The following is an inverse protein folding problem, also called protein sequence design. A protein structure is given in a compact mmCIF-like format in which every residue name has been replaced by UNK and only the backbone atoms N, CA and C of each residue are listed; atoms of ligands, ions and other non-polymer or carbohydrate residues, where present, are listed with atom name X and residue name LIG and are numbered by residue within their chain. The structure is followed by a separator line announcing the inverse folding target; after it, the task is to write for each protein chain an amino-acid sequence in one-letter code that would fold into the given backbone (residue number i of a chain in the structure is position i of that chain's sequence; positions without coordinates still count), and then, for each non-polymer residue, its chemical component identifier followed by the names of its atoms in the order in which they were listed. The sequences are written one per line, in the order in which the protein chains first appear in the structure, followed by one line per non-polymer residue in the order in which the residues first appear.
data_IF_247312414901
#
_entry.id   IF_247312414901
#
_cell.length_a   1.000
_cell.length_b   1.000
_cell.length_c   1.000
_cell.angle_alpha   90.00
_cell.angle_beta   90.00
_cell.angle_gamma   90.00
#
_symmetry.space_group_name_H-M   'P 1'
#
loop_
_entity.id
_entity.type
_entity.pdbx_description
1 polymer ?
#
# COMPACT_ATOMS: atom_id res chain seq x y z
N UNK A 1 2.16 10.22 24.93
CA UNK A 1 3.29 9.39 23.95
C UNK A 1 2.79 10.22 22.24
N UNK A 2 3.16 10.34 21.33
CA UNK A 2 2.90 10.32 19.74
C UNK A 2 2.18 8.58 19.76
N UNK A 3 1.40 8.41 18.91
CA UNK A 3 0.90 6.82 18.68
C UNK A 3 1.39 6.58 17.71
N UNK A 4 2.14 5.48 17.06
CA UNK A 4 2.40 5.27 16.25
C UNK A 4 2.11 3.44 16.13
N UNK A 5 1.47 3.50 14.44
CA UNK A 5 1.34 1.87 14.01
C UNK A 5 1.57 1.67 12.76
N UNK A 6 2.40 0.77 12.85
CA UNK A 6 2.80 0.27 11.40
C UNK A 6 1.77 -0.73 10.83
N UNK A 7 1.23 -0.55 9.53
CA UNK A 7 0.98 -1.57 8.90
C UNK A 7 1.47 -2.12 7.85
N UNK A 8 1.20 -3.39 7.37
CA UNK A 8 1.90 -4.13 6.51
C UNK A 8 0.72 -4.91 5.34
N UNK A 9 0.63 -4.09 4.85
CA UNK A 9 -0.76 -4.81 3.46
C UNK A 9 -0.27 -5.54 2.73
N UNK A 10 -1.03 -6.49 1.83
CA UNK A 10 -0.18 -7.69 1.36
C UNK A 10 -1.56 -7.84 0.20
N UNK A 11 -0.58 -7.40 -1.05
CA UNK A 11 -1.36 -7.22 -2.47
C UNK A 11 -1.38 -8.42 -2.99
N UNK A 12 -2.08 -9.02 -4.08
CA UNK A 12 -2.08 -10.20 -4.74
C UNK A 12 -1.83 -9.81 -6.43
N UNK A 13 -0.78 -9.12 -6.56
CA UNK A 13 0.00 -8.49 -7.89
C UNK A 13 1.62 -8.41 -7.19
N UNK A 14 2.46 -9.29 -8.39
CA UNK A 14 3.57 -8.84 -8.07
C UNK A 14 4.39 -8.77 -9.35
N UNK A 15 3.86 -8.28 -10.52
CA UNK A 15 4.31 -8.83 -11.82
C UNK A 15 4.41 -7.64 -12.88
N UNK A 16 3.20 -6.89 -12.79
CA UNK A 16 2.97 -5.67 -13.70
C UNK A 16 3.04 -4.49 -12.57
N UNK A 17 4.47 -3.74 -13.16
CA UNK A 17 4.93 -2.70 -12.55
C UNK A 17 4.08 -1.25 -12.56
N UNK A 18 3.22 -1.02 -13.37
CA UNK A 18 2.45 -0.31 -12.97
C UNK A 18 1.56 0.02 -12.28
N UNK A 19 0.73 -1.25 -12.00
CA UNK A 19 -0.06 -1.50 -10.88
C UNK A 19 0.86 -1.63 -9.35
N UNK A 20 1.73 -1.77 -9.03
CA UNK A 20 2.62 -2.37 -7.96
C UNK A 20 2.98 -0.84 -7.95
N UNK A 21 3.17 0.68 -8.70
CA UNK A 21 3.92 1.46 -8.11
C UNK A 21 2.31 2.52 -7.96
N UNK A 22 1.50 2.05 -8.60
CA UNK A 22 -0.25 2.50 -8.31
C UNK A 22 -0.67 2.76 -6.95
N UNK A 23 -0.57 1.15 -6.44
CA UNK A 23 -1.04 0.78 -5.22
C UNK A 23 0.23 1.08 -4.34
N UNK A 24 1.31 1.03 -4.24
CA UNK A 24 2.59 1.56 -3.07
C UNK A 24 2.51 3.09 -3.45
N UNK A 25 2.27 3.83 -4.31
CA UNK A 25 2.50 5.61 -4.84
C UNK A 25 0.75 5.94 -3.46
N UNK A 26 0.06 5.13 -3.15
CA UNK A 26 -1.04 5.79 -2.53
C UNK A 26 -0.23 6.09 -1.44
N UNK A 27 0.38 5.47 -0.59
CA UNK A 27 1.38 6.22 0.62
C UNK A 27 2.05 7.43 0.75
N UNK A 28 2.46 7.88 -0.67
CA UNK A 28 3.74 8.67 -0.89
C UNK A 28 2.43 10.13 -1.22
N UNK A 29 1.83 9.75 -1.99
CA UNK A 29 0.48 10.44 -2.10
C UNK A 29 0.18 11.21 -1.00
N UNK A 30 -0.70 10.30 -0.23
CA UNK A 30 -1.32 10.66 1.74
C UNK A 30 -0.25 11.71 2.10
N UNK A 31 1.13 11.12 2.21
CA UNK A 31 2.30 11.53 2.37
C UNK A 31 2.46 13.52 2.39
N UNK A 32 2.69 13.32 0.81
CA UNK A 32 2.78 14.77 0.51
C UNK A 32 0.77 15.49 0.71
N UNK A 33 0.33 14.93 0.50
CA UNK A 33 -1.04 15.42 0.61
C UNK A 33 -1.45 16.29 2.59
N UNK A 34 -0.32 15.62 3.16
CA UNK A 34 0.18 16.40 4.92
C UNK A 34 -0.26 14.85 5.84
N UNK A 35 -1.01 13.94 5.45
CA UNK A 35 -1.20 12.80 6.09
C UNK A 35 0.36 12.68 6.82
N UNK A 36 -0.08 12.36 8.36
CA UNK A 36 1.32 11.88 9.25
C UNK A 36 1.09 9.82 8.77
N UNK A 37 1.59 9.97 7.41
CA UNK A 37 2.47 8.66 7.16
C UNK A 37 3.21 8.96 6.70
N UNK A 38 4.31 7.55 6.89
CA UNK A 38 5.84 7.00 5.68
C UNK A 38 5.88 5.83 5.33
N UNK A 39 5.79 6.05 4.36
CA UNK A 39 6.31 4.56 3.63
C UNK A 39 7.62 3.94 3.84
N UNK A 40 7.98 2.69 4.41
CA UNK A 40 9.03 2.27 4.89
C UNK A 40 9.54 1.58 4.02
N UNK A 41 9.23 0.58 3.04
CA UNK A 41 9.47 -0.27 2.57
C UNK A 41 8.56 -0.61 1.37
N UNK A 42 8.74 -1.10 -0.04
CA UNK A 42 7.64 -2.48 -1.14
C UNK A 42 8.62 -3.38 -1.22
N UNK A 43 7.88 -4.29 -0.95
CA UNK A 43 8.79 -5.32 -2.23
C UNK A 43 7.71 -6.15 -2.83
N UNK A 44 7.75 -6.55 -4.02
CA UNK A 44 7.12 -7.29 -4.72
C UNK A 44 7.97 -8.61 -4.75
N UNK A 45 7.36 -9.80 -5.42
CA UNK A 45 7.81 -11.32 -5.37
C UNK A 45 7.32 -11.30 -6.83
N UNK A 46 8.09 -12.19 -8.20
CA UNK A 46 7.27 -11.87 -9.75
C UNK A 46 6.70 -13.48 -9.27
N UNK A 47 7.44 -14.44 -8.42
CA UNK A 47 7.51 -15.90 -8.59
C UNK A 47 5.49 -15.89 -7.37
N UNK A 48 5.63 -15.66 -6.82
CA UNK A 48 4.56 -15.72 -5.56
C UNK A 48 3.39 -14.83 -6.01
N UNK A 49 3.59 -14.09 -7.34
CA UNK A 49 2.75 -12.17 -7.80
C UNK A 49 1.99 -11.87 -6.54
N UNK A 50 2.74 -11.74 -5.63
CA UNK A 50 2.50 -10.63 -4.19
C UNK A 50 3.24 -9.47 -4.31
N UNK A 51 3.06 -8.62 -3.90
CA UNK A 51 3.87 -7.43 -3.16
C UNK A 51 3.38 -7.25 -1.50
N UNK A 52 4.19 -7.14 -0.86
CA UNK A 52 4.19 -6.67 0.67
C UNK A 52 4.53 -4.84 0.79
N UNK A 53 3.71 -4.03 1.09
CA UNK A 53 3.87 -2.43 1.14
C UNK A 53 4.36 -2.29 2.59
N UNK A 54 4.93 -1.63 3.04
CA UNK A 54 5.02 -1.56 4.70
C UNK A 54 5.53 -0.30 4.76
N UNK A 55 4.37 0.47 5.93
CA UNK A 55 4.43 1.91 5.91
C UNK A 55 4.16 1.96 7.45
N UNK A 56 4.35 3.07 8.67
CA UNK A 56 3.84 3.32 9.66
C UNK A 56 3.33 5.34 9.82
N UNK A 57 2.53 5.32 10.45
CA UNK A 57 1.80 6.55 10.71
C UNK A 57 1.21 6.60 12.47
N UNK A 58 0.55 7.66 12.17
CA UNK A 58 -0.65 7.97 13.28
C UNK A 58 -2.21 7.35 12.91
N UNK A 59 -2.75 6.21 13.80
CA UNK A 59 -4.04 5.51 13.53
C UNK A 59 -4.46 6.07 12.78
N UNK A 60 -5.47 7.46 12.74
CA UNK A 60 -6.22 7.54 11.89
C UNK A 60 -5.66 7.74 10.65
N UNK A 61 -4.14 8.46 10.27
CA UNK A 61 -4.13 8.17 9.06
C UNK A 61 -3.96 7.27 8.59
N UNK A 62 -2.71 5.72 9.52
CA UNK A 62 -2.44 4.18 8.97
C UNK A 62 -4.16 3.93 8.47
N UNK A 63 -5.12 4.10 9.17
CA UNK A 63 -6.17 3.76 8.39
C UNK A 63 -6.51 4.07 7.46
N UNK A 64 -7.06 5.29 7.35
CA UNK A 64 -7.21 6.17 5.76
C UNK A 64 -6.34 5.76 4.41
N UNK A 65 -4.84 5.48 4.58
CA UNK A 65 -4.12 4.97 3.80
C UNK A 65 -4.63 3.52 3.17
N UNK A 66 -4.81 2.69 4.06
CA UNK A 66 -4.61 1.36 4.17
C UNK A 66 -6.07 1.27 3.36
N UNK A 67 -7.37 1.70 3.44
CA UNK A 67 -8.57 2.26 2.66
C UNK A 67 -8.62 2.49 1.44
N UNK A 68 -7.75 3.41 1.43
CA UNK A 68 -7.46 3.92 -0.26
C UNK A 68 -6.80 3.14 -0.74
N UNK A 69 -5.60 2.08 -0.11
CA UNK A 69 -4.96 1.67 -1.06
C UNK A 69 -5.42 0.31 -1.46
N UNK A 70 -6.54 -0.80 -0.31
CA UNK A 70 -7.16 -1.53 -0.96
C UNK A 70 -8.44 -0.53 -2.17
N UNK A 71 -9.07 0.23 -1.93
CA UNK A 71 -9.64 0.81 -3.09
C UNK A 71 -9.21 0.97 -4.49
N UNK A 72 -8.18 1.33 -4.53
CA UNK A 72 -7.02 1.30 -5.44
C UNK A 72 -6.97 -0.23 -6.19
N UNK A 73 -6.07 -1.37 -5.11
CA UNK A 73 -6.12 -2.41 -5.57
C UNK A 73 -7.48 -3.25 -6.23
N UNK A 74 -8.49 -2.78 -5.74
CA UNK A 74 -10.01 -3.58 -6.42
C UNK A 74 -10.13 -3.09 -7.81
N UNK A 75 -9.73 -1.57 -8.19
CA UNK A 75 -9.85 -0.88 -9.56
C UNK A 75 -8.66 -1.42 -10.30
N UNK A 76 -7.82 -2.21 -9.88
CA UNK A 76 -6.28 -2.69 -10.37
C UNK A 76 -6.28 -4.69 -10.82
N UNK A 77 -6.73 -5.00 -10.03
CA UNK A 77 -6.55 -6.28 -9.50
C UNK A 77 -7.97 -6.82 -9.81
N UNK A 78 -7.58 -7.85 -11.13
CA UNK A 78 -8.71 -8.39 -11.52
C UNK A 78 -8.67 -10.30 -10.65
N UNK A 79 -8.43 -10.54 -9.47
CA UNK A 79 -8.63 -11.18 -8.90
C UNK A 79 -9.05 -12.85 -10.22
N UNK A 80 -10.15 -13.23 -10.52
CA UNK A 80 -10.14 -14.05 -11.39
C UNK A 80 -8.95 -14.56 -12.51
N UNK A 81 -8.05 -13.34 -12.76
CA UNK A 81 -6.67 -14.26 -13.53
C UNK A 81 -5.59 -13.34 -12.75
N UNK A 82 -5.53 -13.97 -11.80
CA UNK A 82 -4.33 -13.92 -10.48
C UNK A 82 -3.04 -15.18 -10.69
#
# INVERSE_FOLDING_TARGET
MPKLVECVPNFSEGRREEVIEQISGVVLEAQYAGLEVRLLNHSADRDHNRMVVTFVGEPDAVLEVAFLMAQKAVELIDMNHH
#
